data_IF_097249628040
#
_entry.id   IF_097249628040
#
_cell.length_a   1.000
_cell.length_b   1.000
_cell.length_c   1.000
_cell.angle_alpha   90.00
_cell.angle_beta   90.00
_cell.angle_gamma   90.00
#
_symmetry.space_group_name_H-M   'P 1'
#
loop_
_entity.id
_entity.type
_entity.pdbx_description
1 polymer ?
#
# COMPACT_ATOMS: atom_id res chain seq x y z
N UNK A 1 -15.20 6.91 -8.94
CA UNK A 1 -14.75 7.91 -8.25
C UNK A 1 -13.47 7.67 -7.36
N UNK A 2 -12.33 7.54 -7.79
CA UNK A 2 -10.78 7.62 -7.42
C UNK A 2 -10.10 8.48 -7.34
N UNK A 3 -9.95 9.30 -8.88
CA UNK A 3 -9.70 10.34 -9.02
C UNK A 3 -9.63 11.39 -8.32
N UNK A 4 -10.63 11.80 -7.76
CA UNK A 4 -10.54 13.16 -6.59
C UNK A 4 -9.92 12.43 -5.12
N UNK A 5 -9.39 11.45 -4.87
CA UNK A 5 -8.41 11.83 -3.42
C UNK A 5 -7.12 12.12 -4.08
N UNK A 6 -6.16 12.59 -3.02
CA UNK A 6 -5.01 13.12 -3.54
C UNK A 6 -4.12 12.43 -2.95
N UNK A 7 -3.18 12.10 -4.13
CA UNK A 7 -2.17 10.91 -4.61
C UNK A 7 -0.69 11.07 -3.86
N UNK A 8 -0.19 10.72 -3.49
CA UNK A 8 0.86 10.92 -3.12
C UNK A 8 1.96 10.00 -4.01
N UNK A 9 3.16 10.36 -3.69
CA UNK A 9 4.04 9.64 -4.68
C UNK A 9 5.16 9.30 -3.33
N UNK A 10 5.67 7.86 -3.77
CA UNK A 10 7.19 7.42 -2.61
C UNK A 10 8.17 6.34 -3.72
N UNK A 11 9.15 7.48 -3.67
CA UNK A 11 10.40 6.45 -4.22
C UNK A 11 10.87 5.49 -3.62
N UNK A 12 11.04 4.46 -3.49
CA UNK A 12 11.61 3.65 -2.38
C UNK A 12 12.05 2.33 -3.30
N UNK A 13 13.21 1.48 -3.00
CA UNK A 13 13.24 0.36 -3.45
C UNK A 13 12.90 -1.19 -2.02
N UNK A 14 12.53 -2.19 -2.65
CA UNK A 14 11.59 -2.99 -2.32
C UNK A 14 12.27 -4.05 -1.88
N UNK A 15 11.67 -5.36 -1.28
CA UNK A 15 12.07 -7.09 -1.70
C UNK A 15 11.88 -7.35 -3.13
N UNK A 16 10.68 -6.96 -3.47
CA UNK A 16 10.31 -7.29 -5.02
C UNK A 16 11.32 -6.71 -6.01
N UNK A 17 11.61 -5.77 -6.12
CA UNK A 17 12.51 -4.54 -6.84
C UNK A 17 13.78 -3.88 -6.12
N UNK A 18 14.76 -4.50 -6.64
CA UNK A 18 16.19 -4.23 -5.74
C UNK A 18 16.29 -2.84 -6.25
N UNK A 19 15.66 -1.86 -7.27
CA UNK A 19 16.06 -0.89 -7.74
C UNK A 19 14.89 0.28 -7.50
N UNK A 20 15.34 1.80 -6.88
CA UNK A 20 14.60 2.25 -6.28
C UNK A 20 13.10 2.82 -7.31
N UNK A 21 12.01 2.41 -6.77
CA UNK A 21 10.80 2.33 -7.94
C UNK A 21 10.02 3.35 -7.51
N UNK A 22 9.32 4.58 -8.55
CA UNK A 22 8.50 5.79 -7.97
C UNK A 22 7.05 4.96 -8.19
N UNK A 23 6.54 4.81 -7.15
CA UNK A 23 5.15 4.57 -6.73
C UNK A 23 4.34 5.31 -6.29
N UNK A 24 2.88 5.33 -7.31
CA UNK A 24 1.69 6.78 -7.05
C UNK A 24 0.57 6.25 -6.63
N UNK A 25 -0.65 6.87 -6.08
CA UNK A 25 -1.63 6.05 -5.33
C UNK A 25 -2.04 7.19 -4.07
N UNK A 26 -3.30 7.15 -3.92
CA UNK A 26 -3.86 7.90 -2.52
C UNK A 26 -2.85 7.12 -1.50
N UNK A 27 -2.96 7.73 -0.59
CA UNK A 27 -2.58 7.26 1.28
C UNK A 27 -3.64 6.67 1.51
N UNK A 28 -3.28 5.13 2.22
CA UNK A 28 -4.42 4.20 2.89
C UNK A 28 -4.94 4.96 3.73
N UNK A 29 -4.23 5.54 4.32
CA UNK A 29 -5.19 5.98 5.80
C UNK A 29 -5.95 7.47 5.47
N UNK A 30 -5.58 8.36 4.87
CA UNK A 30 -6.43 9.02 4.44
C UNK A 30 -7.67 8.43 3.41
N UNK A 31 -7.25 7.69 2.63
CA UNK A 31 -8.39 7.63 2.11
C UNK A 31 -9.60 6.61 3.08
N UNK A 32 -9.10 5.66 4.13
CA UNK A 32 -9.94 4.84 5.45
C UNK A 32 -10.43 6.28 6.25
N UNK A 33 -10.00 7.26 6.33
CA UNK A 33 -10.63 8.24 6.78
C UNK A 33 -11.67 8.72 6.07
N UNK A 34 -11.63 9.58 4.42
CA UNK A 34 -12.45 9.90 3.87
C UNK A 34 -13.79 9.00 3.88
N UNK A 35 -13.57 7.25 3.86
CA UNK A 35 -14.29 6.49 3.38
C UNK A 35 -15.47 6.30 4.93
N UNK A 36 -14.77 7.42 6.25
CA UNK A 36 -15.21 6.93 7.74
C UNK A 36 -15.18 5.47 8.15
N UNK A 37 -14.25 4.99 7.78
CA UNK A 37 -13.75 3.37 8.31
C UNK A 37 -13.36 3.71 9.76
N UNK A 38 -14.12 2.76 10.68
CA UNK A 38 -13.80 2.85 11.78
C UNK A 38 -13.35 1.40 12.12
N UNK A 39 -12.33 1.26 12.91
CA UNK A 39 -11.60 0.22 13.04
C UNK A 39 -9.97 0.41 13.14
N UNK A 40 -9.46 -0.61 13.97
CA UNK A 40 -7.82 -0.27 14.36
C UNK A 40 -7.15 -1.62 13.15
N UNK A 41 -8.20 -2.53 13.23
CA UNK A 41 -7.31 -3.50 12.42
C UNK A 41 -7.93 -3.27 10.68
N UNK A 42 -6.93 -3.45 9.96
CA UNK A 42 -7.01 -3.39 8.35
C UNK A 42 -6.98 -4.33 8.08
N UNK A 43 -7.59 -5.45 7.06
CA UNK A 43 -7.21 -6.47 6.91
C UNK A 43 -7.03 -6.62 5.21
N UNK A 44 -6.03 -6.50 4.36
CA UNK A 44 -5.96 -6.75 2.91
C UNK A 44 -5.43 -7.59 2.41
N UNK A 45 -6.11 -8.57 1.43
CA UNK A 45 -6.69 -9.57 0.60
C UNK A 45 -6.22 -9.69 -0.53
N UNK A 46 -5.25 -10.46 -1.41
CA UNK A 46 -5.00 -10.34 -2.78
C UNK A 46 -5.64 -11.39 -3.35
N UNK A 47 -5.53 -11.06 -4.62
CA UNK A 47 -6.39 -12.31 -6.09
C UNK A 47 -5.82 -13.79 -5.69
N UNK A 48 -4.88 -13.90 -4.79
CA UNK A 48 -4.51 -15.41 -4.39
C UNK A 48 -4.97 -15.62 -2.76
N UNK A 49 -5.77 -14.92 -2.93
CA UNK A 49 -6.21 -15.14 -1.00
C UNK A 49 -5.27 -14.73 -0.26
N UNK A 50 -3.87 -14.65 -0.19
CA UNK A 50 -3.40 -13.90 1.37
C UNK A 50 -3.72 -12.72 1.51
N UNK A 51 -3.68 -12.92 2.66
CA UNK A 51 -4.25 -11.94 3.78
C UNK A 51 -3.17 -11.33 4.67
N UNK A 52 -3.16 -10.34 4.75
CA UNK A 52 -2.53 -9.53 5.67
C UNK A 52 -3.21 -8.42 6.68
N UNK A 53 -2.58 -8.46 7.53
CA UNK A 53 -2.85 -7.31 9.36
C UNK A 53 -2.54 -6.30 8.90
N UNK A 54 -2.66 -5.19 8.90
CA UNK A 54 -2.58 -3.89 9.12
C UNK A 54 -2.99 -3.50 10.53
N UNK A 55 -2.06 -2.43 11.28
CA UNK A 55 -2.71 -1.47 12.33
C UNK A 55 -3.00 -0.27 11.42
N UNK A 56 -4.07 0.38 12.16
CA UNK A 56 -4.40 1.56 11.20
C UNK A 56 -3.12 2.62 12.33
N UNK A 57 -2.59 2.97 12.93
CA UNK A 57 -1.32 3.15 13.73
C UNK A 57 -0.63 3.23 12.54
N UNK A 58 -0.50 1.67 12.53
CA UNK A 58 1.23 2.33 11.58
C UNK A 58 1.22 2.81 10.24
N UNK A 59 -0.60 2.55 9.71
CA UNK A 59 -0.99 2.67 8.18
C UNK A 59 -0.52 4.37 8.64
N UNK A 60 -1.36 4.68 9.13
CA UNK A 60 -0.88 6.46 9.40
C UNK A 60 0.43 7.11 10.06
N UNK A 61 1.09 6.16 10.62
CA UNK A 61 2.61 6.55 11.36
C UNK A 61 3.61 6.65 9.91
N UNK A 62 3.34 5.68 9.04
CA UNK A 62 3.97 5.64 7.99
C UNK A 62 3.52 5.99 6.79
N UNK A 63 2.53 6.54 6.42
CA UNK A 63 2.00 7.12 5.41
C UNK A 63 1.65 5.67 4.09
N UNK A 64 1.23 4.95 4.74
CA UNK A 64 1.39 3.61 3.73
C UNK A 64 0.45 3.98 2.65
N UNK A 65 0.58 3.47 1.53
CA UNK A 65 0.76 4.14 -0.11
C UNK A 65 -0.30 2.62 -0.91
N UNK A 66 -1.59 3.18 -1.05
CA UNK A 66 -2.33 1.96 -1.70
C UNK A 66 -1.86 2.75 -3.59
N UNK A 67 -0.53 1.72 -3.86
CA UNK A 67 -0.13 2.19 -5.28
C UNK A 67 -1.11 1.56 -6.37
N UNK A 68 -1.07 2.72 -7.48
CA UNK A 68 -2.09 2.17 -8.37
C UNK A 68 -1.01 2.42 -9.62
N UNK A 69 -0.18 3.24 -9.34
CA UNK A 69 0.93 3.15 -10.88
C UNK A 69 2.61 2.83 -10.19
N UNK A 70 2.93 2.64 -11.30
CA UNK A 70 4.24 2.35 -11.20
C UNK A 70 5.11 3.23 -12.43
N UNK A 71 6.55 3.25 -11.69
CA UNK A 71 7.27 4.39 -12.60
C UNK A 71 6.12 5.05 -13.58
N UNK A 72 5.25 6.04 -13.38
CA UNK A 72 4.25 6.59 -14.33
C UNK A 72 3.42 6.04 -15.22
N UNK A 73 3.40 4.42 -14.89
CA UNK A 73 2.56 3.44 -15.69
C UNK A 73 1.78 3.35 -14.84
N UNK A 74 -0.01 3.01 -15.44
CA UNK A 74 -0.71 2.52 -14.69
C UNK A 74 -0.52 0.90 -14.35
N UNK A 75 -0.61 0.28 -12.77
CA UNK A 75 -0.11 -1.61 -12.98
C UNK A 75 -1.25 -1.95 -13.29
N UNK A 76 -1.03 -3.24 -13.61
CA UNK A 76 -1.97 -4.11 -14.25
C UNK A 76 -1.75 -5.36 -13.69
N UNK A 77 -2.84 -6.44 -13.54
CA UNK A 77 -2.50 -7.25 -13.17
C UNK A 77 -1.38 -8.46 -13.68
N UNK A 78 -0.70 -8.52 -14.38
CA UNK A 78 0.35 -8.79 -14.84
C UNK A 78 2.07 -8.04 -14.06
N UNK A 79 1.85 -6.57 -14.25
CA UNK A 79 2.35 -5.56 -13.56
C UNK A 79 2.09 -5.79 -11.77
N UNK A 80 1.65 -6.62 -11.13
CA UNK A 80 1.73 -6.72 -9.78
C UNK A 80 0.37 -5.94 -9.07
N UNK A 81 -0.29 -5.20 -9.98
CA UNK A 81 -1.70 -4.21 -9.88
C UNK A 81 -2.71 -4.74 -9.99
N UNK A 82 -4.01 -4.68 -9.94
CA UNK A 82 -4.19 -3.36 -9.65
C UNK A 82 -3.44 -2.19 -8.73
N UNK A 83 -3.67 -2.24 -7.70
CA UNK A 83 -3.31 -2.16 -6.48
C UNK A 83 -1.91 -2.75 -5.61
N UNK A 84 -1.09 -2.09 -4.90
CA UNK A 84 -0.10 -2.47 -4.64
C UNK A 84 0.00 -1.31 -3.05
N UNK A 85 0.02 -2.27 -1.56
CA UNK A 85 0.52 -1.70 -0.85
C UNK A 85 1.63 -1.61 -0.49
N UNK A 86 2.88 -0.09 -0.30
CA UNK A 86 3.91 0.28 -0.21
C UNK A 86 4.20 1.08 0.89
N UNK A 87 5.30 0.56 1.58
CA UNK A 87 5.58 1.37 2.49
C UNK A 87 6.88 1.71 2.48
N UNK A 88 7.18 3.26 2.84
CA UNK A 88 8.39 3.98 2.20
C UNK A 88 9.54 3.54 3.01
N UNK A 89 10.10 2.34 2.84
CA UNK A 89 11.41 1.83 3.02
C UNK A 89 12.78 2.94 3.44
N UNK A 90 12.76 3.68 2.18
CA UNK A 90 13.85 4.82 2.56
C UNK A 90 13.97 5.21 3.24
N UNK A 91 12.64 5.80 3.45
CA UNK A 91 12.20 6.71 4.97
C UNK A 91 12.25 6.63 6.22
N UNK A 92 12.14 5.07 6.51
CA UNK A 92 12.24 4.71 7.87
C UNK A 92 12.76 3.29 7.89
N UNK A 93 13.67 3.49 8.36
CA UNK A 93 15.14 2.08 9.07
C UNK A 93 14.32 0.87 9.39
N UNK A 94 13.38 1.29 10.12
CA UNK A 94 12.82 0.04 10.98
C UNK A 94 11.49 -0.94 10.16
N UNK A 95 11.31 -0.25 9.24
CA UNK A 95 10.35 -0.91 7.93
C UNK A 95 11.16 -2.08 7.27
N UNK A 96 12.45 -1.95 7.01
CA UNK A 96 13.18 -2.79 6.40
C UNK A 96 13.57 -4.19 7.36
N UNK A 97 12.36 -4.61 7.41
CA UNK A 97 12.39 -5.85 8.11
C UNK A 97 11.24 -7.10 7.63
N UNK A 98 11.53 -8.27 7.33
CA UNK A 98 10.20 -9.17 6.71
C UNK A 98 9.31 -9.17 7.04
N UNK A 99 8.63 -8.41 8.53
CA UNK A 99 6.84 -7.84 8.72
C UNK A 99 6.69 -7.58 8.02
N UNK A 100 7.27 -5.80 7.87
CA UNK A 100 6.55 -5.27 6.63
C UNK A 100 6.59 -5.92 5.28
N UNK A 101 7.93 -6.27 4.96
CA UNK A 101 7.58 -6.72 3.67
C UNK A 101 6.57 -7.87 3.40
N UNK A 102 6.30 -8.61 4.19
CA UNK A 102 5.40 -9.35 4.34
C UNK A 102 3.61 -8.40 3.88
N UNK A 103 3.65 -7.86 4.75
CA UNK A 103 2.04 -6.51 4.59
C UNK A 103 2.63 -5.63 3.19
N UNK A 104 3.75 -5.72 2.68
CA UNK A 104 3.22 -5.28 1.14
C UNK A 104 2.95 -6.31 0.20
N UNK A 105 1.60 -6.60 0.22
CA UNK A 105 0.04 -7.13 -0.53
C UNK A 105 0.13 -6.01 -1.85
N UNK A 106 0.44 -6.96 -3.08
CA UNK A 106 0.40 -7.04 -4.65
C UNK A 106 -1.44 -7.49 -4.82
N UNK A 107 -1.82 -7.16 -6.24
CA UNK A 107 -2.76 -7.79 -6.61
C UNK A 107 -4.05 -7.44 -5.73
N UNK A 108 -4.29 -6.47 -5.14
CA UNK A 108 -5.63 -6.68 -3.78
C UNK A 108 -6.19 -6.22 -4.40
N UNK A 109 -7.58 -7.57 -3.79
CA UNK A 109 -8.84 -7.87 -4.01
C UNK A 109 -9.87 -6.85 -3.28
N UNK A 110 -9.64 -6.90 -2.22
CA UNK A 110 -10.52 -6.64 -0.51
C UNK A 110 -9.59 -5.56 -0.01
N UNK A 111 -10.16 -4.70 0.62
CA UNK A 111 -9.58 -3.81 1.91
C UNK A 111 -10.60 -3.91 3.10
N UNK A 112 -10.99 -4.64 4.41
CA UNK A 112 -11.60 -4.89 5.34
C UNK A 112 -10.98 -3.84 6.81
N UNK A 113 -11.83 -3.63 7.51
CA UNK A 113 -11.40 -2.40 8.20
C UNK A 113 -12.25 -2.92 9.34
N UNK A 114 -11.77 -3.64 11.00
CA UNK A 114 -12.59 -4.33 12.00
C UNK A 114 -12.01 -3.13 13.44
#
# INVERSE_FOLDING_TARGET
MIEALQTSSIVTANHVLSKPTNYKGPVLGDLLNQLGARGDSVFVTALDDYTAELKRSEIEKYDVLLATHENGKMMTIDDRGPFFIVFPFDKYKELRRDLYYNMSVWQIKSIEVE
#
